data_IF_043247971515
#
_entry.id   IF_043247971515
#
_cell.length_a   1.000
_cell.length_b   1.000
_cell.length_c   1.000
_cell.angle_alpha   90.00
_cell.angle_beta   90.00
_cell.angle_gamma   90.00
#
_symmetry.space_group_name_H-M   'P 1'
#
loop_
_entity.id
_entity.type
_entity.pdbx_description
1 polymer ?
#
# COMPACT_ATOMS: atom_id res chain seq x y z
N UNK A 1 -21.77 24.92 -19.81
CA UNK A 1 -20.00 24.05 -20.00
C UNK A 1 -19.82 23.72 -21.30
N UNK A 2 -19.35 24.11 -21.64
CA UNK A 2 -18.02 23.48 -22.81
C UNK A 2 -17.07 22.55 -22.42
N UNK A 3 -17.23 20.98 -22.51
CA UNK A 3 -16.38 19.82 -22.06
C UNK A 3 -14.83 20.42 -22.63
N UNK A 4 -13.91 20.41 -21.83
CA UNK A 4 -12.36 21.19 -21.74
C UNK A 4 -11.98 19.79 -22.28
N UNK A 5 -11.77 19.74 -24.19
CA UNK A 5 -10.96 18.55 -24.60
C UNK A 5 -9.80 18.85 -24.70
N UNK A 6 -8.58 17.96 -23.92
CA UNK A 6 -7.40 18.18 -23.92
C UNK A 6 -6.76 17.28 -24.66
N UNK A 7 -5.19 17.58 -25.30
CA UNK A 7 -4.21 15.97 -25.14
C UNK A 7 -3.16 16.28 -24.31
N UNK A 8 -3.09 14.80 -24.39
CA UNK A 8 -1.96 14.30 -23.68
C UNK A 8 -1.33 13.74 -24.52
N UNK A 9 0.04 13.82 -23.78
CA UNK A 9 1.49 12.52 -24.57
C UNK A 9 0.89 10.80 -24.32
N UNK A 10 1.68 9.88 -25.39
CA UNK A 10 1.37 8.59 -24.91
C UNK A 10 2.18 8.28 -24.14
N UNK A 11 1.87 6.88 -24.06
CA UNK A 11 3.11 5.74 -22.89
C UNK A 11 3.99 5.66 -23.94
N UNK A 12 3.94 5.22 -25.26
CA UNK A 12 5.59 5.90 -25.84
C UNK A 12 6.29 7.01 -25.80
N UNK A 13 5.66 7.83 -26.01
CA UNK A 13 6.86 9.36 -25.89
C UNK A 13 7.15 9.31 -24.29
N UNK A 14 6.20 9.28 -23.69
CA UNK A 14 6.47 9.56 -22.06
C UNK A 14 7.66 8.71 -21.07
N UNK A 15 7.56 7.27 -22.09
CA UNK A 15 8.42 6.02 -21.64
C UNK A 15 9.93 6.77 -22.34
N UNK A 16 10.19 7.36 -23.59
CA UNK A 16 11.13 7.91 -24.60
C UNK A 16 12.15 8.74 -23.94
N UNK A 17 11.05 9.64 -23.17
CA UNK A 17 11.83 10.75 -22.63
C UNK A 17 12.14 10.40 -21.42
N UNK A 18 11.62 9.85 -20.16
CA UNK A 18 12.49 9.37 -19.33
C UNK A 18 13.67 8.47 -19.07
N UNK A 19 12.97 7.37 -20.02
CA UNK A 19 14.85 6.82 -20.36
C UNK A 19 15.70 7.29 -21.01
N UNK A 20 15.39 8.39 -21.66
CA UNK A 20 16.51 9.47 -22.18
C UNK A 20 17.14 10.47 -20.85
N UNK A 21 16.83 10.54 -19.81
CA UNK A 21 17.15 11.20 -18.28
C UNK A 21 17.79 10.43 -17.70
N UNK A 22 17.15 8.96 -17.41
CA UNK A 22 17.32 7.85 -16.91
C UNK A 22 19.27 7.44 -17.45
N UNK A 23 19.18 7.61 -18.71
CA UNK A 23 20.15 7.13 -19.60
C UNK A 23 22.07 8.18 -18.93
N UNK A 24 20.79 9.06 -19.07
CA UNK A 24 21.71 10.81 -19.17
C UNK A 24 22.76 10.80 -17.74
N UNK A 25 22.18 9.87 -16.86
CA UNK A 25 22.18 10.15 -15.08
C UNK A 25 23.48 8.93 -14.74
N UNK A 26 23.49 7.69 -15.90
CA UNK A 26 24.38 6.38 -15.76
C UNK A 26 25.63 6.52 -16.54
N UNK A 27 25.85 7.61 -17.02
CA UNK A 27 27.73 8.24 -17.95
C UNK A 27 28.39 8.41 -16.69
N UNK A 28 27.54 8.67 -15.42
CA UNK A 28 29.00 8.93 -14.13
C UNK A 28 29.13 7.62 -13.47
N UNK A 29 28.55 7.29 -12.95
CA UNK A 29 28.94 6.02 -12.25
C UNK A 29 28.04 4.26 -12.66
N UNK A 30 29.67 4.17 -13.27
CA UNK A 30 29.47 2.48 -13.79
C UNK A 30 30.02 1.36 -12.40
N UNK A 31 29.89 1.24 -11.63
CA UNK A 31 30.15 0.17 -10.75
C UNK A 31 29.99 -1.05 -11.32
N UNK A 32 30.05 -1.82 -11.60
CA UNK A 32 29.87 -3.05 -12.84
C UNK A 32 28.49 -4.08 -12.00
N UNK A 33 27.49 -3.54 -11.04
CA UNK A 33 26.30 -4.10 -10.92
C UNK A 33 25.21 -3.89 -11.73
N UNK A 34 24.55 -4.56 -12.06
CA UNK A 34 23.16 -4.39 -12.62
C UNK A 34 21.98 -3.47 -11.72
N UNK A 35 21.92 -2.52 -12.09
CA UNK A 35 21.54 -1.16 -11.48
C UNK A 35 19.90 -2.10 -11.38
N UNK A 36 19.28 -0.95 -10.38
CA UNK A 36 18.06 -1.30 -10.06
C UNK A 36 17.01 -1.48 -11.27
N UNK A 37 15.84 -2.40 -11.52
CA UNK A 37 15.12 -2.49 -13.16
C UNK A 37 14.54 -1.04 -12.91
N UNK A 38 14.91 -0.51 -14.35
CA UNK A 38 14.38 1.16 -14.66
C UNK A 38 12.72 0.74 -15.04
N UNK A 39 11.69 1.20 -14.04
CA UNK A 39 10.30 1.00 -14.26
C UNK A 39 10.43 2.52 -14.56
N UNK A 40 9.49 2.59 -15.25
CA UNK A 40 8.72 4.09 -16.29
C UNK A 40 7.10 4.21 -15.78
N UNK A 41 6.93 4.64 -14.90
CA UNK A 41 5.20 4.57 -14.80
C UNK A 41 4.96 5.45 -15.86
N UNK A 42 3.53 5.67 -16.83
CA UNK A 42 3.15 6.24 -17.59
C UNK A 42 1.70 6.25 -17.34
N UNK A 43 0.88 5.44 -17.76
CA UNK A 43 -0.57 5.34 -17.68
C UNK A 43 -1.17 3.93 -17.34
N UNK A 44 -2.19 3.61 -16.67
CA UNK A 44 -2.84 2.46 -16.17
C UNK A 44 -4.16 2.84 -16.41
N UNK A 45 -4.83 1.58 -17.49
CA UNK A 45 -6.29 1.53 -17.98
C UNK A 45 -7.21 1.15 -16.76
N UNK A 46 -8.09 2.25 -16.20
CA UNK A 46 -8.86 1.71 -14.90
C UNK A 46 -10.21 1.53 -16.34
N UNK A 47 -11.15 0.59 -15.09
CA UNK A 47 -12.43 0.54 -15.15
C UNK A 47 -13.00 0.81 -13.99
N UNK A 48 -14.15 0.88 -14.54
CA UNK A 48 -15.29 1.68 -13.08
C UNK A 48 -16.21 0.22 -12.72
N UNK A 49 -16.10 0.16 -11.44
CA UNK A 49 -16.44 -0.88 -10.65
C UNK A 49 -17.48 -0.52 -9.76
N UNK A 50 -18.71 -0.75 -9.33
CA UNK A 50 -19.61 -0.96 -7.90
C UNK A 50 -19.46 -1.53 -6.82
N UNK A 51 -18.73 -1.22 -6.07
CA UNK A 51 -18.52 -2.11 -4.77
C UNK A 51 -19.68 -1.45 -3.40
N UNK A 52 -20.26 -2.71 -2.36
CA UNK A 52 -20.85 -2.62 -1.54
C UNK A 52 -19.39 -2.62 -0.22
N UNK A 53 -19.17 -2.07 0.12
CA UNK A 53 -17.82 -2.14 1.39
C UNK A 53 -17.29 -0.90 0.85
N UNK A 54 -16.65 -0.72 2.31
CA UNK A 54 -16.04 0.69 2.56
C UNK A 54 -14.55 0.07 1.88
N UNK A 55 -13.99 1.28 1.39
CA UNK A 55 -12.72 1.12 0.84
C UNK A 55 -11.38 0.82 2.14
N UNK A 56 -10.85 0.20 2.28
CA UNK A 56 -9.29 0.32 3.25
C UNK A 56 -8.64 1.30 2.50
N UNK A 57 -8.03 2.28 3.92
CA UNK A 57 -7.34 3.66 3.62
C UNK A 57 -6.22 2.95 4.20
N UNK A 58 -5.39 3.59 3.61
CA UNK A 58 -3.63 3.48 4.00
C UNK A 58 -2.90 4.85 3.19
N UNK A 59 -2.40 5.32 4.94
CA UNK A 59 -1.73 6.77 4.63
C UNK A 59 -0.55 6.56 4.70
N UNK A 60 0.27 6.99 3.43
CA UNK A 60 1.92 6.94 3.09
C UNK A 60 2.80 8.00 3.52
N UNK A 61 3.67 8.21 4.28
CA UNK A 61 4.70 9.29 4.23
C UNK A 61 4.88 9.94 5.15
N UNK A 62 5.08 11.20 6.17
CA UNK A 62 5.42 11.80 6.68
C UNK A 62 4.11 12.01 7.53
N UNK A 63 4.10 11.87 8.60
CA UNK A 63 2.48 12.58 9.46
C UNK A 63 1.23 12.00 9.25
N UNK A 64 1.70 10.64 8.65
CA UNK A 64 0.57 9.78 8.49
C UNK A 64 -0.41 9.27 9.63
N UNK A 65 0.80 9.09 10.66
CA UNK A 65 0.15 8.82 12.12
C UNK A 65 -0.99 9.74 13.06
N UNK A 66 -0.75 10.77 12.54
CA UNK A 66 -1.44 12.19 12.96
C UNK A 66 -2.67 12.04 11.98
N UNK A 67 -2.66 11.82 10.73
CA UNK A 67 -3.58 11.86 9.60
C UNK A 67 -5.08 10.48 10.21
N UNK A 68 -4.09 9.45 10.61
CA UNK A 68 -5.28 8.21 11.41
C UNK A 68 -5.35 8.66 12.38
N UNK A 69 -4.86 10.02 13.61
CA UNK A 69 -5.59 9.72 14.98
C UNK A 69 -6.60 10.82 14.25
N UNK A 70 -6.17 11.51 13.56
CA UNK A 70 -7.43 12.77 13.49
C UNK A 70 -8.71 11.96 12.72
N UNK A 71 -8.83 10.90 11.48
CA UNK A 71 -9.81 10.39 11.27
C UNK A 71 -10.58 9.68 12.01
N UNK A 72 -9.61 9.00 12.88
CA UNK A 72 -10.49 7.88 13.70
C UNK A 72 -10.90 8.62 15.02
N UNK A 73 -10.27 10.06 15.37
CA UNK A 73 -11.29 10.92 16.92
C UNK A 73 -11.97 11.86 16.04
N UNK A 74 -12.45 12.25 15.14
CA UNK A 74 -13.43 13.48 14.28
C UNK A 74 -14.66 12.64 13.65
N UNK A 75 -14.41 11.44 12.76
CA UNK A 75 -15.22 10.45 11.75
C UNK A 75 -15.32 9.21 12.43
N UNK A 76 -15.63 8.81 14.01
CA UNK A 76 -15.65 7.31 14.78
C UNK A 76 -16.74 6.77 13.75
N UNK A 77 -17.98 7.15 13.70
CA UNK A 77 -18.90 6.72 12.45
C UNK A 77 -18.34 6.10 11.35
N UNK A 78 -17.77 6.49 10.72
CA UNK A 78 -17.22 6.07 9.58
C UNK A 78 -15.22 5.33 9.41
N UNK A 79 -14.97 5.73 10.37
CA UNK A 79 -13.66 4.86 10.38
C UNK A 79 -13.13 4.03 11.74
N UNK A 80 -12.64 2.92 11.58
CA UNK A 80 -12.55 2.18 13.00
C UNK A 80 -10.95 1.48 12.29
N UNK A 81 -10.39 1.01 13.49
CA UNK A 81 -8.99 0.45 13.34
C UNK A 81 -9.75 -1.25 13.17
N UNK A 82 -8.48 -1.95 12.32
CA UNK A 82 -9.05 -3.61 12.41
C UNK A 82 -7.96 -4.07 13.50
N UNK A 83 -8.63 -4.90 13.81
CA UNK A 83 -7.76 -6.26 15.10
C UNK A 83 -6.63 -7.03 14.15
N UNK A 84 -5.46 -6.75 14.59
CA UNK A 84 -4.25 -7.06 14.19
C UNK A 84 -4.42 -8.71 15.03
N UNK A 85 -3.74 -9.59 13.99
CA UNK A 85 -3.63 -11.41 14.74
C UNK A 85 -2.04 -11.25 15.60
N UNK A 86 -2.47 -12.16 16.63
CA UNK A 86 -0.61 -12.25 17.41
C UNK A 86 -0.32 -13.68 17.51
N UNK A 87 1.03 -13.91 17.78
CA UNK A 87 1.02 -15.67 18.61
C UNK A 87 1.28 -15.63 19.58
N UNK A 88 1.54 -14.05 20.04
CA UNK A 88 1.84 -14.06 21.49
C UNK A 88 1.08 -14.57 22.77
N UNK A 89 1.43 -14.65 23.68
CA UNK A 89 0.56 -15.42 24.66
C UNK A 89 -0.69 -13.67 25.10
N UNK A 90 -2.11 -14.00 25.12
CA UNK A 90 -2.55 -12.96 26.24
C UNK A 90 -2.29 -12.68 27.37
N UNK A 91 -1.85 -11.03 27.69
CA UNK A 91 -1.95 -11.32 28.69
C UNK A 91 -3.24 -10.81 29.61
N UNK A 92 -3.45 -10.55 31.07
CA UNK A 92 -4.01 -10.81 32.21
C UNK A 92 -5.01 -9.60 31.96
N UNK A 93 -4.60 -8.49 31.46
CA UNK A 93 -5.62 -7.36 30.95
C UNK A 93 -5.65 -7.09 29.63
N UNK A 94 -5.55 -8.31 28.90
CA UNK A 94 -5.69 -8.18 27.00
C UNK A 94 -6.99 -9.30 26.89
N UNK A 95 -8.19 -8.60 26.32
CA UNK A 95 -9.50 -9.05 25.64
C UNK A 95 -8.97 -9.72 23.95
N UNK A 96 -9.52 -10.88 23.79
CA UNK A 96 -9.49 -11.79 22.41
C UNK A 96 -10.23 -11.21 22.00
N UNK A 97 -10.00 -11.13 20.35
CA UNK A 97 -10.94 -9.76 19.63
C UNK A 97 -11.32 -9.06 20.00
N UNK A 98 -10.38 -7.86 20.81
CA UNK A 98 -10.27 -6.53 20.73
C UNK A 98 -8.73 -6.00 20.88
N UNK A 99 -8.18 -6.21 21.51
CA UNK A 99 -6.61 -5.81 21.67
C UNK A 99 -5.64 -6.47 20.40
N UNK A 100 -6.14 -8.28 20.06
CA UNK A 100 -5.37 -9.02 19.12
C UNK A 100 -6.73 -10.30 19.01
N UNK A 101 -6.37 -10.79 18.01
CA UNK A 101 -6.84 -11.95 17.83
C UNK A 101 -5.53 -12.95 17.97
N UNK A 102 -5.82 -13.66 19.12
CA UNK A 102 -4.63 -14.47 20.11
C UNK A 102 -4.34 -15.33 19.56
N UNK A 103 -3.54 -16.44 18.71
CA UNK A 103 -3.70 -17.45 17.63
C UNK A 103 -2.03 -18.53 18.33
N UNK A 104 -3.00 -19.68 19.09
CA UNK A 104 -2.65 -20.32 20.33
C UNK A 104 -1.12 -21.33 19.47
N UNK A 105 -1.15 -21.64 18.09
CA UNK A 105 -0.42 -22.32 17.57
C UNK A 105 0.68 -21.33 16.74
N UNK A 106 1.73 -21.19 16.70
CA UNK A 106 2.68 -20.37 16.03
C UNK A 106 3.11 -21.05 14.53
N UNK A 107 2.83 -22.34 14.49
CA UNK A 107 2.72 -23.14 13.21
C UNK A 107 1.07 -22.89 12.35
N UNK A 108 0.22 -22.49 13.00
CA UNK A 108 -1.04 -22.14 12.44
C UNK A 108 -0.94 -20.72 11.84
N UNK A 109 -0.83 -20.01 12.44
CA UNK A 109 -0.26 -18.46 11.73
C UNK A 109 0.95 -19.03 10.59
N UNK A 110 1.95 -19.69 10.98
CA UNK A 110 2.25 -19.69 9.41
C UNK A 110 1.90 -19.93 8.26
N UNK A 111 0.91 -20.93 8.22
CA UNK A 111 0.50 -21.71 7.17
C UNK A 111 -0.37 -20.53 6.63
N UNK A 112 -1.38 -19.81 7.93
CA UNK A 112 -2.24 -18.95 7.17
C UNK A 112 -1.46 -17.47 6.54
N UNK A 113 -0.11 -17.08 6.57
CA UNK A 113 1.03 -16.41 6.08
C UNK A 113 1.40 -17.20 4.93
N UNK A 114 1.52 -18.43 4.91
CA UNK A 114 1.80 -19.17 3.14
C UNK A 114 0.97 -18.91 2.70
N UNK A 115 -0.48 -19.27 3.04
CA UNK A 115 -2.18 -19.41 2.24
C UNK A 115 -2.31 -17.57 1.76
N UNK A 116 -1.50 -16.56 1.78
CA UNK A 116 -2.13 -15.27 1.64
C UNK A 116 -2.87 -14.41 1.79
N UNK A 117 -3.26 -15.11 3.32
CA UNK A 117 -4.37 -14.86 4.34
C UNK A 117 -4.12 -13.73 5.33
N UNK A 118 -3.08 -12.73 5.16
CA UNK A 118 -2.64 -11.91 5.85
C UNK A 118 -1.83 -10.74 4.84
N UNK A 119 -2.51 -9.50 4.71
CA UNK A 119 -1.86 -8.88 3.54
C UNK A 119 -0.80 -7.86 4.05
N UNK A 120 -0.06 -7.95 5.74
CA UNK A 120 1.38 -8.22 5.91
C UNK A 120 1.55 -8.64 7.21
N UNK A 121 2.73 -8.69 7.67
CA UNK A 121 3.32 -9.63 8.48
C UNK A 121 4.62 -9.31 8.97
N UNK A 122 4.79 -9.32 10.25
CA UNK A 122 6.57 -9.07 10.82
C UNK A 122 6.60 -9.72 11.99
#
# INVERSE_FOLDING_TARGET
ETDDIGFIPSKRRVERREWSRLKAKDWGSSSGSQGREDSVLSYETVTQMEVHYARPIIILGPTKDRANDDLLSEFPDKFGSCVPHTTRPKREYEIDGRDYHFVSSPEKMEKDIQAQKKSEVG
#
